data_IF_142681003292
#
_entry.id   IF_142681003292
#
_cell.length_a   1.000
_cell.length_b   1.000
_cell.length_c   1.000
_cell.angle_alpha   90.00
_cell.angle_beta   90.00
_cell.angle_gamma   90.00
#
_symmetry.space_group_name_H-M   'P 1'
#
loop_
_entity.id
_entity.type
_entity.pdbx_description
1 polymer ?
#
# COMPACT_ATOMS: atom_id res chain seq x y z
N UNK A 1 12.95 12.40 33.88
CA UNK A 1 12.20 12.08 32.69
C UNK A 1 12.29 10.67 32.01
N UNK A 2 11.23 9.75 31.96
CA UNK A 2 11.39 8.74 31.07
C UNK A 2 12.27 9.33 29.86
N UNK A 3 13.20 8.03 29.34
CA UNK A 3 13.90 7.92 28.24
C UNK A 3 12.57 7.61 26.90
N UNK A 4 13.35 8.07 25.76
CA UNK A 4 12.49 8.39 24.82
C UNK A 4 11.40 6.46 24.03
N UNK A 5 12.59 5.89 24.56
CA UNK A 5 11.92 4.53 24.20
C UNK A 5 10.77 3.80 25.44
N UNK A 6 10.66 4.33 26.60
CA UNK A 6 9.95 4.08 27.60
C UNK A 6 8.89 4.79 27.33
N UNK A 7 8.60 6.01 26.72
CA UNK A 7 7.90 6.97 25.96
C UNK A 7 7.39 6.24 24.94
N UNK A 8 7.85 5.79 23.75
CA UNK A 8 7.19 5.37 22.46
C UNK A 8 6.65 4.35 22.86
N UNK A 9 6.89 3.07 23.44
CA UNK A 9 6.65 2.44 24.16
C UNK A 9 4.96 2.23 24.94
N UNK A 10 4.99 3.37 25.67
CA UNK A 10 3.71 3.91 27.01
C UNK A 10 2.43 4.14 25.31
N UNK A 11 3.00 4.92 24.77
CA UNK A 11 1.89 5.26 22.96
C UNK A 11 2.19 4.70 22.12
N UNK A 12 2.45 3.47 22.22
CA UNK A 12 2.35 2.42 20.67
C UNK A 12 1.11 2.62 20.31
N UNK A 13 1.44 2.60 18.76
CA UNK A 13 0.01 2.54 18.38
C UNK A 13 -0.58 1.15 18.11
N UNK A 14 -2.01 1.66 18.43
CA UNK A 14 -3.11 -0.12 18.24
C UNK A 14 -3.99 -0.05 16.85
N UNK A 15 -3.29 -0.64 15.98
CA UNK A 15 -3.61 -0.94 14.48
C UNK A 15 -4.94 -1.91 14.63
N UNK A 16 -6.30 -1.83 13.63
CA UNK A 16 -6.87 -3.27 13.64
C UNK A 16 -7.85 -2.90 12.16
N UNK A 17 -6.83 -4.11 11.45
CA UNK A 17 -7.36 -4.43 10.15
C UNK A 17 -8.90 -5.56 10.16
N UNK A 18 -9.15 -4.85 9.54
CA UNK A 18 -10.15 -6.03 8.36
C UNK A 18 -9.91 -7.04 8.10
N UNK A 19 -10.69 -8.39 8.21
CA UNK A 19 -10.56 -9.39 7.63
C UNK A 19 -10.01 -9.43 6.26
N UNK A 20 -9.00 -9.92 5.93
CA UNK A 20 -8.83 -9.94 4.08
C UNK A 20 -8.38 -8.52 4.04
N UNK A 21 -7.22 -7.99 4.67
CA UNK A 21 -6.64 -6.66 4.15
C UNK A 21 -5.17 -7.52 3.63
N UNK A 22 -4.75 -6.91 2.48
CA UNK A 22 -3.74 -7.61 2.19
C UNK A 22 -2.63 -7.34 1.84
N UNK A 23 -2.36 -6.03 3.16
CA UNK A 23 -0.91 -5.25 3.50
C UNK A 23 -1.11 -5.10 5.30
N UNK A 24 -0.05 -5.22 5.87
CA UNK A 24 0.23 -5.02 7.14
C UNK A 24 1.47 -4.32 7.30
N UNK A 25 2.02 -3.86 8.77
CA UNK A 25 3.23 -2.49 8.67
C UNK A 25 4.02 -3.56 8.05
N UNK A 26 5.20 -2.99 7.50
CA UNK A 26 6.31 -3.79 7.33
C UNK A 26 7.39 -2.60 7.45
N UNK A 27 8.72 -3.26 7.37
CA UNK A 27 10.01 -2.62 7.22
C UNK A 27 10.21 -1.51 6.36
N UNK A 28 10.37 -0.25 6.72
CA UNK A 28 10.40 0.68 5.74
C UNK A 28 11.72 0.83 5.17
N UNK A 29 12.95 -0.05 5.71
CA UNK A 29 13.98 -0.55 5.01
C UNK A 29 13.74 -1.72 3.86
N UNK A 30 13.04 -2.51 3.89
CA UNK A 30 12.79 -3.74 3.06
C UNK A 30 11.90 -2.62 1.70
N UNK A 31 10.98 -1.94 2.14
CA UNK A 31 10.11 -1.35 1.55
C UNK A 31 10.76 -0.86 0.92
N UNK A 32 11.80 0.51 0.83
CA UNK A 32 12.85 1.09 0.47
C UNK A 32 13.43 0.23 -0.28
N UNK A 33 14.22 -0.59 0.21
CA UNK A 33 15.53 -1.66 -0.95
C UNK A 33 13.90 -2.21 -1.79
N UNK A 34 12.98 -2.41 -2.00
CA UNK A 34 12.20 -3.33 -2.82
C UNK A 34 11.44 -2.35 -4.19
N UNK A 35 11.84 -1.05 -3.31
CA UNK A 35 11.47 0.04 -4.49
C UNK A 35 12.45 0.75 -5.78
N UNK A 36 12.19 0.72 -6.80
CA UNK A 36 12.58 2.12 -7.83
C UNK A 36 11.88 3.22 -7.16
N UNK A 37 13.08 4.42 -7.66
CA UNK A 37 12.88 5.95 -7.25
C UNK A 37 12.67 7.05 -8.87
N UNK A 38 11.72 7.11 -8.91
CA UNK A 38 10.99 7.87 -9.73
C UNK A 38 11.41 9.71 -9.71
N UNK A 39 11.56 10.41 -11.16
CA UNK A 39 11.14 11.62 -10.38
C UNK A 39 10.00 11.51 -11.58
N UNK A 40 9.06 11.90 -11.49
CA UNK A 40 7.80 12.81 -12.29
C UNK A 40 8.51 14.38 -13.35
N UNK A 41 8.43 13.60 -14.91
CA UNK A 41 8.96 14.79 -15.88
C UNK A 41 7.45 15.40 -16.01
N UNK A 42 7.48 16.09 -17.22
CA UNK A 42 6.29 16.20 -18.31
C UNK A 42 5.93 15.07 -19.47
N UNK A 43 6.78 14.80 -19.69
CA UNK A 43 7.11 13.36 -20.70
C UNK A 43 7.30 12.33 -19.70
N UNK A 44 8.04 11.04 -20.29
CA UNK A 44 8.24 9.47 -19.24
C UNK A 44 9.02 9.84 -17.86
N UNK A 45 8.17 8.99 -16.75
CA UNK A 45 9.15 9.90 -15.63
C UNK A 45 10.53 8.70 -15.79
N UNK A 46 11.24 10.08 -14.76
CA UNK A 46 12.95 9.36 -14.95
C UNK A 46 13.39 8.69 -13.96
N UNK A 47 14.07 7.44 -13.95
CA UNK A 47 14.22 6.74 -12.70
C UNK A 47 15.40 7.46 -12.08
N UNK A 48 15.42 7.72 -10.84
CA UNK A 48 16.67 8.34 -10.02
C UNK A 48 17.45 6.86 -9.53
N UNK A 49 16.08 5.81 -9.38
CA UNK A 49 17.36 4.60 -8.39
C UNK A 49 16.45 3.31 -8.97
N UNK A 50 17.58 2.35 -9.77
CA UNK A 50 16.52 1.11 -9.66
C UNK A 50 16.36 0.29 -8.51
N UNK A 51 15.06 -0.84 -8.80
CA UNK A 51 15.29 -1.38 -7.64
C UNK A 51 16.17 -2.51 -6.91
N UNK A 52 16.04 -2.28 -5.92
CA UNK A 52 17.42 -2.67 -4.75
C UNK A 52 18.75 -2.31 -4.83
N UNK A 53 18.81 -1.19 -5.57
CA UNK A 53 19.84 0.03 -5.22
C UNK A 53 19.68 0.72 -4.26
N UNK A 54 18.03 0.85 -3.74
CA UNK A 54 18.14 1.92 -2.58
C UNK A 54 18.16 1.41 -1.18
N UNK A 55 18.82 2.78 -0.26
CA UNK A 55 19.07 2.38 1.09
C UNK A 55 18.00 3.72 2.02
N UNK A 56 17.87 3.68 2.82
CA UNK A 56 17.27 4.60 3.14
C UNK A 56 18.24 5.83 3.69
N UNK A 57 18.89 5.79 3.46
CA UNK A 57 20.33 6.97 3.23
C UNK A 57 20.59 7.58 2.03
N UNK A 58 20.56 6.72 1.09
CA UNK A 58 21.11 7.02 -0.34
C UNK A 58 19.37 7.55 -1.29
N UNK A 59 18.09 7.40 -0.44
CA UNK A 59 17.06 7.99 -0.49
C UNK A 59 16.99 9.01 0.12
N UNK A 60 17.31 9.50 1.13
CA UNK A 60 17.53 10.54 2.39
C UNK A 60 19.04 11.37 1.20
N UNK A 61 19.56 10.78 0.61
CA UNK A 61 20.46 11.87 -0.45
C UNK A 61 19.83 12.38 -1.37
N UNK A 62 19.30 11.52 -2.38
CA UNK A 62 18.43 12.09 -3.60
C UNK A 62 16.88 12.52 -3.08
N UNK A 63 16.32 12.74 -2.06
CA UNK A 63 15.50 13.71 -1.61
C UNK A 63 15.95 15.28 -1.73
N UNK A 64 17.48 15.20 -1.07
CA UNK A 64 18.04 16.35 -1.02
C UNK A 64 18.61 17.00 -1.77
N UNK A 65 18.62 16.49 -2.93
CA UNK A 65 19.38 16.37 -4.22
C UNK A 65 18.75 16.91 -5.45
N UNK A 66 17.03 16.16 -5.29
CA UNK A 66 15.80 16.45 -6.00
C UNK A 66 14.81 17.81 -5.36
N UNK A 67 15.42 18.87 -4.54
CA UNK A 67 14.24 19.31 -3.72
C UNK A 67 13.32 19.86 -4.47
N UNK A 68 12.47 19.67 -4.69
CA UNK A 68 11.24 20.76 -5.19
C UNK A 68 10.51 19.88 -6.45
N UNK A 69 11.73 18.62 -6.60
CA UNK A 69 10.92 18.26 -7.83
C UNK A 69 9.65 17.10 -7.61
N UNK A 70 9.27 16.02 -8.06
CA UNK A 70 7.94 15.44 -7.60
C UNK A 70 8.73 14.19 -7.74
N UNK A 71 9.46 13.28 -6.56
CA UNK A 71 9.87 12.27 -6.50
C UNK A 71 8.82 11.07 -5.93
N UNK A 72 9.08 9.67 -6.43
CA UNK A 72 7.99 8.68 -6.12
C UNK A 72 8.93 7.59 -6.26
N UNK A 73 8.01 6.42 -4.95
CA UNK A 73 8.83 4.88 -4.92
C UNK A 73 7.46 4.36 -5.85
N UNK A 74 7.96 3.43 -6.71
CA UNK A 74 7.53 2.45 -7.27
C UNK A 74 7.94 1.45 -6.73
N UNK A 75 6.65 0.10 -6.45
CA UNK A 75 7.38 -1.38 -6.07
C UNK A 75 6.47 -2.09 -6.81
N UNK A 76 5.99 -1.86 -8.37
CA UNK A 76 5.39 -2.88 -9.30
C UNK A 76 5.66 -2.11 -10.38
N UNK A 77 6.44 -2.42 -11.73
CA UNK A 77 6.63 -1.92 -13.31
C UNK A 77 5.57 -1.83 -13.65
N UNK A 78 4.44 -2.82 -13.23
CA UNK A 78 3.29 -2.95 -13.90
C UNK A 78 1.93 -4.46 -13.60
N UNK A 79 0.84 -4.26 -13.71
CA UNK A 79 0.00 -4.71 -13.27
C UNK A 79 0.18 -6.55 -14.02
N UNK A 80 -0.02 -6.99 -13.10
CA UNK A 80 -0.55 -8.64 -13.16
C UNK A 80 -1.24 -8.46 -14.55
N UNK A 81 -0.75 -9.74 -15.38
CA UNK A 81 -1.42 -9.94 -16.49
C UNK A 81 -2.64 -10.42 -16.73
N UNK A 82 -3.73 -11.07 -17.55
CA UNK A 82 -5.22 -11.51 -17.23
C UNK A 82 -5.17 -12.53 -16.51
N UNK A 83 -4.18 -13.35 -16.83
CA UNK A 83 -3.87 -14.86 -16.39
C UNK A 83 -3.14 -15.02 -14.91
N UNK A 84 -2.04 -14.03 -14.87
CA UNK A 84 -1.52 -14.10 -13.19
C UNK A 84 -2.39 -13.82 -12.26
N UNK A 85 -3.39 -12.47 -13.05
CA UNK A 85 -4.33 -11.91 -12.08
C UNK A 85 -5.52 -13.14 -11.50
N UNK A 86 -6.15 -14.04 -12.43
CA UNK A 86 -7.03 -14.92 -12.33
C UNK A 86 -6.44 -16.12 -11.33
N UNK A 87 -5.25 -16.58 -11.27
CA UNK A 87 -4.49 -17.49 -10.49
C UNK A 87 -4.45 -16.48 -9.08
N UNK A 88 -4.01 -15.37 -9.35
CA UNK A 88 -3.57 -14.49 -7.87
C UNK A 88 -5.10 -14.42 -7.41
N UNK A 89 -6.40 -14.67 -7.87
CA UNK A 89 -7.55 -14.22 -7.80
C UNK A 89 -8.20 -15.52 -6.91
N UNK A 90 -7.82 -16.99 -7.47
CA UNK A 90 -7.79 -18.23 -7.16
C UNK A 90 -7.17 -18.82 -5.93
N UNK A 91 -5.97 -18.20 -5.26
CA UNK A 91 -5.54 -18.66 -4.37
C UNK A 91 -6.09 -19.21 -2.95
N UNK A 92 -5.79 -20.09 -2.28
CA UNK A 92 -6.93 -21.10 -1.58
C UNK A 92 -6.78 -19.91 0.02
N UNK A 93 -5.23 -19.28 0.25
CA UNK A 93 -5.23 -18.87 1.60
C UNK A 93 -6.01 -17.09 1.43
N UNK A 94 -5.99 -16.74 0.24
CA UNK A 94 -7.19 -15.87 -0.13
C UNK A 94 -8.41 -15.66 0.65
N UNK A 95 -8.98 -14.74 1.80
CA UNK A 95 -9.84 -14.39 2.76
C UNK A 95 -11.24 -13.84 1.17
N UNK A 96 -11.75 -14.98 1.18
CA UNK A 96 -13.48 -13.90 0.01
C UNK A 96 -14.32 -13.14 0.61
N UNK A 97 -14.40 -11.88 0.41
CA UNK A 97 -14.91 -10.96 0.57
C UNK A 97 -16.60 -11.74 0.45
N UNK A 98 -17.37 -12.00 0.91
CA UNK A 98 -18.70 -12.74 1.19
C UNK A 98 -19.02 -11.66 0.69
N UNK A 99 -19.83 -10.81 0.04
CA UNK A 99 -20.57 -9.34 -0.24
C UNK A 99 -22.33 -9.70 -0.07
N UNK A 100 -22.24 -9.47 1.23
CA UNK A 100 -23.88 -9.50 1.97
C UNK A 100 -24.88 -8.89 0.99
N UNK A 101 -26.08 -9.62 0.45
CA UNK A 101 -26.78 -9.34 -0.31
C UNK A 101 -28.38 -8.64 0.47
N UNK A 102 -28.01 -6.94 0.58
CA UNK A 102 -28.93 -6.14 1.22
C UNK A 102 -30.65 -6.28 0.31
N UNK A 103 -30.55 -7.41 -0.52
CA UNK A 103 -31.25 -7.50 -1.49
C UNK A 103 -32.39 -8.70 -1.30
N UNK A 104 -31.88 -8.91 -0.22
CA UNK A 104 -33.46 -10.56 0.01
C UNK A 104 -34.62 -9.76 0.50
N UNK A 105 -34.61 -8.12 0.77
CA UNK A 105 -36.14 -7.56 1.11
C UNK A 105 -36.20 -6.59 0.41
N UNK A 106 -36.43 -6.61 -0.75
CA UNK A 106 -36.79 -5.65 -1.98
C UNK A 106 -37.83 -6.35 -2.92
N UNK A 107 -38.76 -5.57 -3.77
CA UNK A 107 -39.13 -6.17 -4.95
C UNK A 107 -38.35 -6.06 -6.41
N UNK A 108 -38.64 -6.92 -7.46
CA UNK A 108 -38.10 -7.13 -8.68
C UNK A 108 -37.64 -5.86 -9.36
N UNK A 109 -38.17 -4.73 -9.32
CA UNK A 109 -38.21 -3.73 -10.02
C UNK A 109 -37.10 -3.00 -9.59
N UNK A 110 -36.32 -3.03 -8.16
CA UNK A 110 -35.72 -2.50 -7.27
C UNK A 110 -34.47 -2.84 -7.84
N UNK A 111 -34.55 -4.21 -7.87
CA UNK A 111 -33.15 -5.17 -8.20
C UNK A 111 -32.80 -5.20 -9.78
N UNK A 112 -33.72 -4.90 -10.64
CA UNK A 112 -33.32 -4.67 -12.23
C UNK A 112 -32.41 -3.24 -11.93
N UNK A 113 -33.03 -2.09 -11.37
CA UNK A 113 -32.12 -0.86 -10.96
C UNK A 113 -31.24 -0.98 -10.51
N UNK A 114 -31.40 -1.57 -9.70
CA UNK A 114 -29.25 -1.87 -9.35
C UNK A 114 -28.78 -2.68 -10.07
N UNK A 115 -29.17 -3.64 -10.37
CA UNK A 115 -28.21 -4.17 -11.70
C UNK A 115 -27.50 -3.49 -12.88
N UNK A 116 -28.16 -2.42 -12.91
CA UNK A 116 -28.23 -1.58 -14.00
C UNK A 116 -27.27 -0.90 -13.57
N UNK A 117 -27.70 0.23 -12.46
CA UNK A 117 -26.48 0.93 -11.92
C UNK A 117 -25.21 0.72 -11.53
N UNK A 118 -24.98 -0.79 -11.24
CA UNK A 118 -23.89 -1.95 -11.45
C UNK A 118 -22.85 -2.05 -12.15
N UNK A 119 -24.05 -2.41 -13.44
CA UNK A 119 -23.34 -2.30 -14.38
C UNK A 119 -22.67 -1.17 -15.02
N UNK A 120 -23.05 0.09 -14.46
CA UNK A 120 -22.69 1.08 -15.13
C UNK A 120 -21.23 1.55 -14.20
N UNK A 121 -20.90 0.99 -12.66
CA UNK A 121 -19.93 1.07 -12.34
C UNK A 121 -18.44 0.00 -12.76
N UNK A 122 -18.92 -1.21 -13.55
CA UNK A 122 -18.50 -2.00 -14.43
C UNK A 122 -17.82 -0.89 -15.44
N UNK A 123 -18.54 -0.47 -16.20
CA UNK A 123 -17.74 0.88 -17.44
C UNK A 123 -17.10 1.94 -16.85
N UNK A 124 -17.45 2.10 -15.51
CA UNK A 124 -16.78 3.35 -15.05
C UNK A 124 -15.09 3.37 -14.82
N UNK A 125 -14.64 2.26 -15.42
CA UNK A 125 -13.22 2.09 -14.71
C UNK A 125 -13.01 1.59 -13.81
N UNK A 126 -12.93 0.08 -13.45
CA UNK A 126 -12.56 -0.38 -12.07
C UNK A 126 -10.87 -0.31 -12.30
N UNK A 127 -10.34 0.51 -11.17
CA UNK A 127 -8.70 0.40 -11.45
C UNK A 127 -8.28 -0.77 -11.35
N UNK A 128 -7.27 -1.36 -11.80
CA UNK A 128 -6.83 -2.45 -12.66
C UNK A 128 -6.23 -3.14 -11.26
N UNK A 129 -7.42 -4.17 -10.96
CA UNK A 129 -6.67 -5.17 -10.14
C UNK A 129 -5.52 -6.06 -9.76
N UNK A 130 -5.30 -6.03 -11.15
CA UNK A 130 -3.56 -6.46 -11.45
C UNK A 130 -2.36 -5.74 -10.94
N UNK A 131 -3.02 -4.29 -10.34
CA UNK A 131 -1.79 -2.88 -9.85
C UNK A 131 -1.60 -4.25 -8.61
N UNK A 132 -2.85 -3.94 -7.69
CA UNK A 132 -2.88 -4.52 -6.64
C UNK A 132 -2.48 -5.63 -6.09
N UNK A 133 -2.66 -6.79 -7.05
CA UNK A 133 -2.39 -7.82 -6.59
C UNK A 133 -0.96 -8.18 -6.97
N UNK A 134 -0.57 -7.56 -8.31
CA UNK A 134 1.39 -7.23 -8.14
C UNK A 134 1.84 -7.01 -6.80
N UNK A 135 1.53 -5.92 -6.34
CA UNK A 135 1.95 -4.98 -4.95
C UNK A 135 1.52 -6.16 -4.20
N UNK A 136 0.88 -6.42 -3.97
CA UNK A 136 0.59 -7.71 -3.08
C UNK A 136 1.17 -8.95 -2.80
N UNK A 137 1.97 -9.18 -4.18
CA UNK A 137 3.25 -10.37 -4.56
C UNK A 137 4.18 -9.63 -3.97
N UNK A 138 4.33 -8.20 -4.14
CA UNK A 138 6.00 -7.96 -3.64
C UNK A 138 5.98 -7.61 -2.63
N UNK A 139 4.97 -7.42 -1.85
CA UNK A 139 5.12 -7.50 -0.22
C UNK A 139 4.89 -8.85 0.01
N UNK A 140 4.24 -10.11 -0.38
CA UNK A 140 4.55 -10.96 -0.08
C UNK A 140 5.81 -11.70 0.15
N UNK A 141 6.78 -10.82 -0.98
CA UNK A 141 8.08 -11.16 -0.69
C UNK A 141 8.60 -10.30 -0.05
N UNK A 142 8.48 -9.43 0.56
CA UNK A 142 9.08 -9.03 1.68
C UNK A 142 9.59 -9.71 2.72
N UNK A 143 10.97 -9.86 3.24
CA UNK A 143 11.60 -10.28 3.91
C UNK A 143 11.13 -10.64 5.40
N UNK A 144 10.97 -9.07 5.93
CA UNK A 144 10.34 -8.75 7.23
C UNK A 144 8.93 -8.55 7.29
N UNK A 145 7.83 -9.21 6.40
CA UNK A 145 6.40 -9.00 6.31
C UNK A 145 5.37 -9.81 7.23
N UNK A 146 5.35 -10.47 8.24
CA UNK A 146 5.52 -10.98 9.31
C UNK A 146 5.88 -10.35 10.39
N UNK A 147 6.57 -10.02 10.55
CA UNK A 147 6.95 -8.47 11.77
C UNK A 147 6.49 -7.36 11.61
N UNK A 148 5.93 -6.40 12.70
CA UNK A 148 5.00 -5.77 12.66
C UNK A 148 5.94 -4.62 13.25
N UNK A 149 6.27 -3.47 12.23
CA UNK A 149 7.32 -2.37 12.36
C UNK A 149 6.39 -0.94 12.77
N UNK A 150 6.73 -0.51 13.83
CA UNK A 150 6.36 0.80 14.09
C UNK A 150 7.32 2.10 14.42
N UNK A 151 7.62 2.95 13.36
CA UNK A 151 8.80 4.60 13.56
C UNK A 151 7.94 5.51 14.71
N UNK A 152 8.84 5.81 15.88
CA UNK A 152 8.78 6.80 16.32
C UNK A 152 9.78 7.77 16.87
N UNK A 153 9.14 8.51 16.44
CA UNK A 153 10.26 9.84 17.13
C UNK A 153 9.37 10.89 18.12
N UNK A 154 10.43 11.54 18.78
CA UNK A 154 10.03 12.32 19.69
C UNK A 154 10.86 13.28 19.92
N UNK A 155 9.83 14.82 19.88
CA UNK A 155 10.61 15.42 20.04
C UNK A 155 10.56 16.20 20.87
N UNK A 156 11.59 17.69 21.31
CA UNK A 156 11.72 18.54 22.72
C UNK A 156 11.62 19.60 22.22
N UNK A 157 10.75 20.68 22.56
CA UNK A 157 10.60 22.29 22.28
C UNK A 157 10.69 22.66 23.37
N UNK A 158 11.63 24.22 23.73
CA UNK A 158 10.82 24.68 24.94
C UNK A 158 10.98 24.06 26.28
N UNK A 159 11.11 22.80 26.63
CA UNK A 159 11.46 21.80 27.61
C UNK A 159 9.93 21.10 27.86
N UNK A 160 9.15 21.35 26.51
CA UNK A 160 7.97 20.63 26.62
C UNK A 160 8.27 19.60 25.68
N UNK A 161 7.69 17.77 26.12
CA UNK A 161 7.28 16.92 24.67
C UNK A 161 6.33 17.46 24.04
N UNK A 162 6.75 17.22 22.81
CA UNK A 162 5.73 17.91 21.95
C UNK A 162 5.45 16.44 20.94
#
# INVERSE_FOLDING_TARGET
MPDDLTLLRQYEPVIRYNRGELFYPCSVEDFVAGSALFRRTDDEPEELAARGSLTLDRLAELGRVHVGDIIYLQQVDGPLTRKEYKAWRKRPDRVKFKTSSRFAAVGLLSRFVDAIMRLTLLLRGRVPGGYAAAAHNAYMNTPTKDDCHYYGHVTRDGGYLV
#
